data_IF_977330911578
#
_entry.id   IF_977330911578
#
_cell.length_a   1.000
_cell.length_b   1.000
_cell.length_c   1.000
_cell.angle_alpha   90.00
_cell.angle_beta   90.00
_cell.angle_gamma   90.00
#
_symmetry.space_group_name_H-M   'P 1'
#
loop_
_entity.id
_entity.type
_entity.pdbx_description
1 polymer ?
#
# COMPACT_ATOMS: atom_id res chain seq x y z
N UNK A 1 27.65 63.57 13.29
CA UNK A 1 26.26 62.57 13.05
C UNK A 1 26.82 61.29 12.60
N UNK A 2 27.64 60.38 12.55
CA UNK A 2 27.92 58.92 11.74
C UNK A 2 27.54 58.05 12.95
N UNK A 3 27.45 58.04 14.24
CA UNK A 3 27.36 57.19 14.51
C UNK A 3 26.22 56.68 15.53
N UNK A 4 24.80 57.09 14.97
CA UNK A 4 23.75 56.74 14.69
C UNK A 4 23.24 55.79 13.64
N UNK A 5 23.96 56.20 12.56
CA UNK A 5 23.76 55.23 11.34
C UNK A 5 24.01 53.94 11.35
N UNK A 6 25.44 54.19 12.22
CA UNK A 6 25.99 52.32 12.49
C UNK A 6 25.27 51.50 13.10
N UNK A 7 24.24 51.64 14.47
CA UNK A 7 23.50 51.38 15.40
C UNK A 7 22.25 50.88 14.62
N UNK A 8 22.06 51.40 13.36
CA UNK A 8 20.60 51.20 12.93
C UNK A 8 20.77 49.84 11.75
N UNK A 9 22.11 50.05 11.19
CA UNK A 9 22.35 48.74 9.93
C UNK A 9 22.59 47.87 10.95
N UNK A 10 23.51 47.97 12.28
CA UNK A 10 23.76 46.39 12.85
C UNK A 10 22.19 46.02 13.63
N UNK A 11 21.03 46.73 13.90
CA UNK A 11 20.08 46.52 14.82
C UNK A 11 18.89 45.48 13.20
N UNK A 12 18.77 46.19 11.70
CA UNK A 12 18.29 45.76 10.79
C UNK A 12 19.05 44.16 10.19
N UNK A 13 20.65 44.36 10.78
CA UNK A 13 21.32 43.01 10.57
C UNK A 13 20.93 41.93 11.17
N UNK A 14 21.09 41.98 12.52
CA UNK A 14 20.58 41.13 13.29
C UNK A 14 19.34 40.78 13.22
N UNK A 15 18.16 41.56 12.87
CA UNK A 15 16.82 41.18 12.52
C UNK A 15 16.76 39.99 11.13
N UNK A 16 17.72 40.46 10.40
CA UNK A 16 17.72 39.65 9.19
C UNK A 16 18.63 38.14 9.27
N UNK A 17 19.54 38.16 10.24
CA UNK A 17 19.57 36.97 10.40
C UNK A 17 18.95 36.02 11.52
N UNK A 18 17.90 36.87 12.41
CA UNK A 18 16.98 35.84 13.63
C UNK A 18 15.76 35.24 12.51
N UNK A 19 15.63 35.84 11.25
CA UNK A 19 14.74 35.85 10.39
C UNK A 19 15.33 34.46 9.55
N UNK A 20 16.76 34.26 9.48
CA UNK A 20 17.20 33.71 8.58
C UNK A 20 17.48 32.02 9.57
N UNK A 21 17.97 32.47 10.34
CA UNK A 21 17.86 31.79 11.39
C UNK A 21 16.55 30.58 11.65
N UNK A 22 15.27 31.54 11.83
CA UNK A 22 14.41 31.27 12.10
C UNK A 22 13.42 30.15 10.46
N UNK A 23 13.93 30.72 8.88
CA UNK A 23 13.83 30.23 8.05
C UNK A 23 14.59 28.96 8.04
N UNK A 24 15.95 29.05 8.38
CA UNK A 24 16.88 27.99 8.06
C UNK A 24 16.49 26.47 9.21
N UNK A 25 15.65 26.96 10.57
CA UNK A 25 15.07 25.54 11.27
C UNK A 25 14.13 25.30 10.58
N UNK A 26 13.01 25.58 10.05
CA UNK A 26 12.14 25.46 9.25
C UNK A 26 12.00 24.92 8.12
N UNK A 27 13.52 24.79 7.61
CA UNK A 27 13.86 24.09 6.12
C UNK A 27 14.11 22.41 7.06
N UNK A 28 14.84 22.93 7.71
CA UNK A 28 15.30 21.49 8.67
C UNK A 28 14.46 20.51 9.19
N UNK A 29 13.18 20.74 8.97
CA UNK A 29 12.05 19.51 9.08
C UNK A 29 12.36 18.58 8.31
N UNK A 30 12.69 17.32 9.44
CA UNK A 30 12.83 16.01 8.87
C UNK A 30 11.89 15.71 8.18
N UNK A 31 11.84 15.54 6.87
CA UNK A 31 10.29 15.08 6.04
C UNK A 31 9.85 13.78 7.22
N UNK A 32 8.58 14.15 7.25
CA UNK A 32 8.11 13.46 7.73
C UNK A 32 8.08 12.05 7.26
N UNK A 33 8.14 11.32 8.01
CA UNK A 33 8.28 9.45 7.85
C UNK A 33 6.96 9.25 6.94
N UNK A 34 6.75 8.51 6.07
CA UNK A 34 5.58 8.22 5.36
C UNK A 34 4.66 7.23 6.13
N UNK A 35 4.03 8.17 7.06
CA UNK A 35 3.30 7.32 8.08
C UNK A 35 1.25 7.58 8.34
N UNK A 36 1.01 7.33 7.06
CA UNK A 36 -0.06 8.03 6.65
C UNK A 36 -1.36 6.28 6.48
N UNK A 37 -0.24 4.71 7.03
CA UNK A 37 -0.81 3.56 6.91
C UNK A 37 -1.15 3.14 8.73
N UNK A 38 -2.71 3.28 9.25
CA UNK A 38 -2.83 2.81 10.36
C UNK A 38 -2.25 1.73 10.69
N UNK A 39 -1.34 1.35 12.11
CA UNK A 39 -0.36 -0.16 12.43
C UNK A 39 -1.63 -1.08 12.38
N UNK A 40 -2.75 -0.93 12.33
CA UNK A 40 -4.04 -1.91 12.41
C UNK A 40 -4.11 -2.54 11.25
N UNK A 41 -3.44 -2.22 9.74
CA UNK A 41 -3.90 -2.15 8.03
C UNK A 41 -2.50 -3.46 8.16
N UNK A 42 -1.60 -3.07 8.32
CA UNK A 42 -0.20 -3.82 8.24
C UNK A 42 -0.44 -4.91 8.81
N UNK A 43 -0.92 -5.43 9.95
CA UNK A 43 -0.75 -6.60 10.50
C UNK A 43 -1.95 -7.76 9.68
N UNK A 44 -2.89 -7.04 9.42
CA UNK A 44 -4.03 -7.76 8.55
C UNK A 44 -3.77 -7.83 7.21
N UNK A 45 -3.11 -7.16 6.44
CA UNK A 45 -3.06 -7.72 4.99
C UNK A 45 -1.67 -8.84 5.02
N UNK A 46 -0.57 -8.55 6.63
CA UNK A 46 0.76 -9.57 6.44
C UNK A 46 -0.10 -10.56 6.73
N UNK A 47 -0.57 -11.06 8.02
CA UNK A 47 -2.49 -12.26 8.30
C UNK A 47 -2.37 -12.36 7.09
N UNK A 48 -3.35 -12.47 6.70
CA UNK A 48 -4.49 -12.28 5.18
C UNK A 48 -3.21 -13.21 3.99
N UNK A 49 -2.09 -12.99 3.89
CA UNK A 49 -1.01 -13.32 3.29
C UNK A 49 -0.45 -14.85 3.91
N UNK A 50 -0.19 -14.57 4.50
CA UNK A 50 0.15 -15.75 5.30
C UNK A 50 -0.54 -16.91 5.25
N UNK A 51 -1.85 -16.82 5.51
CA UNK A 51 -2.91 -17.97 5.69
C UNK A 51 -3.47 -18.06 3.80
N UNK A 52 -3.27 -17.12 3.15
CA UNK A 52 -3.20 -17.40 1.69
C UNK A 52 -2.18 -18.71 1.59
N UNK A 53 -1.06 -18.48 1.48
CA UNK A 53 0.25 -19.25 1.43
C UNK A 53 -0.20 -20.92 2.11
N UNK A 54 -0.60 -20.69 3.37
CA UNK A 54 -0.91 -21.99 3.90
C UNK A 54 -1.98 -22.90 3.01
N UNK A 55 -2.65 -22.04 2.46
CA UNK A 55 -3.94 -23.19 1.98
C UNK A 55 -3.24 -23.55 0.52
N UNK A 56 -2.45 -22.85 -0.06
CA UNK A 56 -1.89 -23.40 -1.30
C UNK A 56 -1.18 -24.86 -1.38
N UNK A 57 -0.59 -25.61 -2.27
CA UNK A 57 0.22 -26.73 -2.77
C UNK A 57 1.24 -26.31 -2.88
N UNK A 58 2.38 -26.55 -2.40
CA UNK A 58 4.05 -26.25 -3.13
C UNK A 58 3.67 -25.91 -4.21
N UNK A 59 3.27 -26.32 -4.98
CA UNK A 59 3.42 -25.92 -7.04
C UNK A 59 2.65 -24.91 -6.88
N UNK A 60 1.46 -24.03 -6.36
CA UNK A 60 0.84 -23.39 -6.21
C UNK A 60 1.52 -21.96 -5.19
N UNK A 61 2.37 -22.71 -4.46
CA UNK A 61 2.88 -21.45 -3.56
C UNK A 61 4.37 -21.18 -4.27
N UNK A 62 4.83 -21.70 -4.63
CA UNK A 62 6.03 -21.64 -5.74
C UNK A 62 5.61 -20.36 -7.07
N UNK A 63 4.77 -20.74 -7.38
CA UNK A 63 4.34 -19.57 -8.59
C UNK A 63 3.58 -18.50 -7.88
N UNK A 64 3.24 -17.84 -6.06
CA UNK A 64 2.39 -17.09 -5.73
C UNK A 64 3.16 -16.81 -5.11
N UNK A 65 4.57 -16.76 -4.69
CA UNK A 65 5.96 -16.12 -4.38
C UNK A 65 7.21 -15.79 -5.66
N UNK A 66 7.55 -14.23 -4.87
CA UNK A 66 8.43 -13.56 -5.56
C UNK A 66 9.89 -13.61 -4.97
N UNK A 67 11.30 -13.48 -5.00
CA UNK A 67 12.14 -12.42 -4.58
C UNK A 67 11.46 -11.04 -4.24
N UNK A 68 12.20 -10.53 -3.87
CA UNK A 68 11.96 -9.06 -3.50
C UNK A 68 13.03 -8.26 -4.71
N UNK A 69 13.79 -8.66 -4.77
CA UNK A 69 14.52 -8.43 -6.14
C UNK A 69 14.60 -8.66 -7.54
N UNK A 70 13.31 -9.64 -7.87
CA UNK A 70 13.09 -10.13 -8.85
C UNK A 70 12.64 -9.39 -9.76
N UNK A 71 13.12 -9.26 -11.11
CA UNK A 71 12.98 -8.51 -11.97
C UNK A 71 11.37 -8.57 -12.19
N UNK A 72 10.37 -9.16 -11.95
CA UNK A 72 8.87 -9.11 -12.20
C UNK A 72 8.40 -7.95 -10.96
N UNK A 73 9.15 -7.55 -10.06
CA UNK A 73 8.90 -6.17 -9.38
C UNK A 73 8.72 -5.30 -10.30
N UNK A 74 9.61 -5.04 -11.69
CA UNK A 74 9.30 -4.05 -12.36
C UNK A 74 8.67 -4.42 -13.41
N UNK A 75 8.12 -5.43 -13.68
CA UNK A 75 7.26 -5.54 -14.74
C UNK A 75 5.46 -5.60 -14.84
N UNK A 76 5.75 -3.95 -15.27
CA UNK A 76 4.22 -3.51 -15.09
C UNK A 76 3.53 -3.10 -17.13
N UNK A 77 2.45 -4.08 -17.41
CA UNK A 77 2.45 -3.71 -18.34
C UNK A 77 0.57 -3.21 -18.80
N UNK A 78 0.37 -2.20 -19.44
CA UNK A 78 -0.57 -1.42 -19.74
C UNK A 78 -1.48 -1.89 -20.51
N UNK A 79 -1.14 -2.69 -21.62
CA UNK A 79 -2.01 -4.13 -22.43
C UNK A 79 -1.69 -5.23 -21.96
N UNK A 80 -2.61 -6.26 -22.12
CA UNK A 80 -2.47 -7.67 -21.32
C UNK A 80 -1.31 -8.13 -22.42
N UNK A 81 -0.14 -8.31 -21.34
CA UNK A 81 0.96 -9.38 -21.72
C UNK A 81 0.13 -10.90 -21.50
N UNK A 82 0.35 -11.82 -22.57
CA UNK A 82 -0.36 -12.83 -22.70
C UNK A 82 0.53 -13.66 -21.86
N UNK A 83 2.02 -13.45 -21.29
CA UNK A 83 2.74 -13.99 -20.71
C UNK A 83 3.31 -13.72 -19.34
N UNK A 84 1.74 -13.49 -18.65
CA UNK A 84 1.74 -13.61 -17.20
C UNK A 84 2.12 -14.63 -16.27
N UNK A 85 3.40 -14.13 -15.80
CA UNK A 85 4.13 -15.08 -14.20
C UNK A 85 3.26 -14.98 -13.39
N UNK A 86 3.26 -16.31 -12.67
CA UNK A 86 2.53 -15.82 -11.34
C UNK A 86 1.55 -17.33 -11.64
N UNK A 87 0.94 -17.35 -10.05
CA UNK A 87 -0.25 -18.52 -9.76
C UNK A 87 -1.48 -17.49 -9.82
N UNK A 88 -2.00 -18.36 -11.27
CA UNK A 88 -3.45 -18.17 -12.14
C UNK A 88 -4.54 -18.52 -11.41
N UNK A 89 -5.78 -17.27 -10.94
CA UNK A 89 -6.73 -17.53 -10.38
C UNK A 89 -7.54 -18.89 -10.60
N UNK A 90 -7.59 -19.16 -11.62
CA UNK A 90 -8.21 -20.95 -12.43
C UNK A 90 -7.90 -21.85 -11.88
N UNK A 91 -6.49 -21.92 -11.04
CA UNK A 91 -5.50 -22.89 -10.50
C UNK A 91 -5.50 -22.79 -9.51
N UNK A 92 -6.48 -21.63 -8.64
CA UNK A 92 -7.13 -21.82 -7.12
C UNK A 92 -7.95 -22.76 -7.21
N UNK A 93 -8.82 -22.45 -7.98
CA UNK A 93 -10.54 -22.80 -8.12
C UNK A 93 -10.69 -23.91 -8.57
N UNK A 94 -9.40 -24.89 -9.10
CA UNK A 94 -9.66 -26.10 -9.14
C UNK A 94 -10.21 -26.83 -7.96
N UNK A 95 -10.79 -28.16 -8.07
CA UNK A 95 -12.40 -28.16 -7.06
C UNK A 95 -11.56 -28.23 -6.03
N UNK A 96 -10.29 -27.82 -5.41
CA UNK A 96 -9.85 -28.40 -3.97
C UNK A 96 -10.56 -27.29 -3.00
N UNK A 97 -11.74 -27.87 -2.20
CA UNK A 97 -12.64 -26.88 -1.73
C UNK A 97 -11.78 -26.28 -0.74
N UNK A 98 -11.04 -25.31 -0.58
CA UNK A 98 -11.20 -23.91 0.21
C UNK A 98 -12.91 -23.03 0.32
N UNK A 99 -12.50 -22.79 1.51
CA UNK A 99 -14.01 -22.03 1.75
C UNK A 99 -13.99 -21.01 1.19
N UNK A 100 -13.08 -20.58 0.92
CA UNK A 100 -12.95 -18.63 0.04
C UNK A 100 -12.92 -18.44 -1.66
N UNK A 101 -12.88 -19.63 -2.16
CA UNK A 101 -12.78 -20.00 -3.43
C UNK A 101 -14.93 -20.07 -3.85
N UNK A 102 -15.37 -20.60 -2.84
CA UNK A 102 -16.41 -20.72 -3.03
C UNK A 102 -17.63 -19.28 -3.21
N UNK A 103 -17.32 -18.30 -2.03
CA UNK A 103 -17.63 -16.99 -1.98
C UNK A 103 -17.52 -16.34 -2.93
N UNK A 104 -16.34 -16.16 -3.46
CA UNK A 104 -15.46 -15.27 -4.78
C UNK A 104 -16.54 -15.66 -5.88
N UNK A 105 -16.12 -16.83 -6.38
CA UNK A 105 -17.21 -17.23 -7.76
C UNK A 105 -18.31 -16.70 -7.96
N UNK A 106 -19.07 -16.39 -7.19
CA UNK A 106 -21.04 -15.58 -6.96
C UNK A 106 -20.40 -14.30 -7.22
N UNK A 107 -19.58 -13.76 -6.61
CA UNK A 107 -19.21 -12.20 -7.21
C UNK A 107 -19.09 -11.63 -8.62
N UNK A 108 -18.17 -12.25 -8.76
CA UNK A 108 -17.32 -12.25 -10.04
C UNK A 108 -18.31 -12.26 -11.61
N UNK A 109 -19.71 -12.77 -11.07
CA UNK A 109 -20.46 -13.10 -12.34
C UNK A 109 -21.68 -12.31 -12.25
N UNK A 110 -22.09 -11.61 -11.17
CA UNK A 110 -23.54 -10.95 -11.64
C UNK A 110 -23.31 -9.09 -11.11
N UNK A 111 -23.73 -8.72 -12.36
CA UNK A 111 -24.56 -7.07 -11.68
C UNK A 111 -24.95 -7.30 -11.14
N UNK A 112 -24.99 -7.68 -10.02
CA UNK A 112 -26.32 -8.07 -8.99
C UNK A 112 -26.81 -6.56 -8.52
N UNK A 113 -27.96 -6.15 -9.17
CA UNK A 113 -28.82 -4.76 -8.37
C UNK A 113 -29.16 -5.39 -6.59
N UNK A 114 -28.83 -4.36 -5.91
CA UNK A 114 -29.15 -3.93 -4.33
C UNK A 114 -30.00 -5.37 -3.46
N UNK A 115 -31.09 -5.50 -4.72
CA UNK A 115 -31.81 -6.80 -3.18
C UNK A 115 -31.30 -8.07 -3.45
N UNK A 116 -30.38 -8.43 -4.08
CA UNK A 116 -29.73 -9.74 -3.97
C UNK A 116 -28.40 -10.11 -3.10
N UNK A 117 -28.34 -9.12 -2.21
CA UNK A 117 -27.19 -8.81 -1.93
C UNK A 117 -27.21 -9.13 0.22
N UNK A 118 -28.49 -8.98 0.21
CA UNK A 118 -28.89 -9.63 1.92
C UNK A 118 -28.81 -11.04 1.86
N UNK A 119 -29.09 -11.98 0.66
CA UNK A 119 -29.81 -13.38 1.02
C UNK A 119 -28.14 -14.10 0.93
N UNK A 120 -27.01 -13.82 0.27
CA UNK A 120 -25.41 -14.70 0.66
C UNK A 120 -24.73 -14.11 1.61
N UNK A 121 -25.31 -13.02 2.41
CA UNK A 121 -24.40 -12.50 3.10
C UNK A 121 -24.27 -13.37 5.01
N UNK A 122 -24.98 -14.38 5.14
CA UNK A 122 -25.33 -15.33 6.09
C UNK A 122 -24.87 -16.54 6.03
N UNK A 123 -24.16 -16.72 4.84
CA UNK A 123 -23.75 -18.60 4.80
C UNK A 123 -21.91 -18.13 4.57
N UNK A 124 -21.50 -17.38 4.72
CA UNK A 124 -20.07 -17.74 4.50
C UNK A 124 -19.26 -17.18 6.06
N UNK A 125 -20.21 -16.79 7.03
CA UNK A 125 -19.67 -16.26 8.20
C UNK A 125 -19.21 -17.33 9.29
N UNK A 126 -19.74 -18.96 9.06
CA UNK A 126 -19.39 -20.02 9.87
C UNK A 126 -18.35 -20.63 9.44
#
# INVERSE_FOLDING_TARGET
>A
MKKTLWIGTAILALAAAMIFISFRNQLNDPAEPAESTPPVLKDKVARAASELLASLDNTQRQKAVFAFEDDERFRWHFIPDFDRKGLRFEEIMTPRKTKSGKCFRQYSVTKATKSTQHYYARECAA
#
